data_IF_276861654300
#
_entry.id   IF_276861654300
#
_cell.length_a   1.000
_cell.length_b   1.000
_cell.length_c   1.000
_cell.angle_alpha   90.00
_cell.angle_beta   90.00
_cell.angle_gamma   90.00
#
_symmetry.space_group_name_H-M   'P 1'
#
loop_
_entity.id
_entity.type
_entity.pdbx_description
1 polymer ?
#
# COMPACT_ATOMS: atom_id res chain seq x y z
N UNK A 1 -18.51 -1.74 -5.83
CA UNK A 1 -17.83 -0.46 -5.80
C UNK A 1 -16.44 -0.71 -4.85
N UNK A 2 -15.23 -0.94 -5.27
CA UNK A 2 -14.37 -0.71 -4.15
C UNK A 2 -13.84 0.02 -3.88
N UNK A 3 -13.57 0.20 -2.82
CA UNK A 3 -13.97 1.78 -1.98
C UNK A 3 -12.34 1.84 -1.26
N UNK A 4 -11.63 2.24 -1.43
CA UNK A 4 -10.20 2.50 -0.73
C UNK A 4 -9.92 3.92 0.16
N UNK A 5 -9.95 3.72 1.34
CA UNK A 5 -10.00 5.14 2.12
C UNK A 5 -8.60 4.93 2.64
N UNK A 6 -7.71 6.35 2.70
CA UNK A 6 -6.58 6.81 3.23
C UNK A 6 -6.72 7.77 4.59
N UNK A 7 -6.35 7.51 5.66
CA UNK A 7 -6.06 8.29 6.60
C UNK A 7 -4.46 8.60 6.92
N UNK A 8 -4.40 9.95 7.29
CA UNK A 8 -2.93 10.40 7.66
C UNK A 8 -3.11 10.00 9.24
N UNK A 9 -2.08 9.51 9.88
CA UNK A 9 -1.84 9.74 11.45
C UNK A 9 -0.24 10.14 11.32
N UNK A 10 -0.24 11.26 11.42
CA UNK A 10 1.60 11.66 11.65
C UNK A 10 2.00 11.42 11.03
N UNK A 11 3.24 9.97 10.71
CA UNK A 11 4.27 9.85 9.66
C UNK A 11 3.69 8.56 9.25
N UNK A 12 2.40 7.86 9.60
CA UNK A 12 1.76 6.95 8.90
C UNK A 12 0.76 7.18 8.28
N UNK A 13 0.66 6.43 6.69
CA UNK A 13 -0.18 6.39 6.12
C UNK A 13 -1.66 5.28 6.36
N UNK A 14 -2.68 5.20 6.89
CA UNK A 14 -3.41 3.73 7.03
C UNK A 14 -4.36 3.96 5.82
N UNK A 15 -4.18 2.23 4.83
CA UNK A 15 -4.84 1.62 3.82
C UNK A 15 -6.19 1.47 4.76
N UNK A 16 -6.94 1.35 4.06
CA UNK A 16 -8.45 0.31 4.71
C UNK A 16 -9.36 0.42 3.38
N UNK A 17 -9.42 -1.13 3.75
CA UNK A 17 -10.32 -1.42 2.13
C UNK A 17 -9.95 -2.29 0.99
N UNK A 18 -10.82 -1.76 -0.14
CA UNK A 18 -9.82 -2.66 -1.49
C UNK A 18 -9.04 -2.04 -1.78
N UNK A 19 -7.48 -2.42 -2.13
CA UNK A 19 -6.70 -2.24 -2.90
C UNK A 19 -6.55 -2.93 -4.23
N UNK A 20 -7.11 -2.26 -5.52
CA UNK A 20 -7.16 -2.87 -6.23
C UNK A 20 -7.13 -1.76 -7.63
N UNK A 21 -7.48 -2.35 -9.36
CA UNK A 21 -7.08 -1.49 -10.03
C UNK A 21 -8.09 -0.57 -10.00
N UNK A 22 -9.60 -0.51 -9.36
CA UNK A 22 -10.38 0.20 -9.42
C UNK A 22 -10.36 1.21 -8.73
N UNK A 23 -9.72 1.10 -7.40
CA UNK A 23 -9.58 1.78 -6.45
C UNK A 23 -8.50 2.83 -6.48
N UNK A 24 -7.35 2.60 -7.43
CA UNK A 24 -6.31 3.04 -7.34
C UNK A 24 -6.19 4.86 -8.06
N UNK A 25 -7.29 4.92 -9.12
CA UNK A 25 -6.98 5.94 -9.71
C UNK A 25 -7.40 7.13 -8.88
N UNK A 26 -8.37 7.38 -7.25
CA UNK A 26 -8.02 8.38 -6.95
C UNK A 26 -6.58 8.44 -5.66
N UNK A 27 -6.35 7.30 -5.49
CA UNK A 27 -4.85 7.04 -4.98
C UNK A 27 -3.55 7.62 -5.69
N UNK A 28 -4.06 7.02 -6.59
CA UNK A 28 -2.83 7.46 -7.55
C UNK A 28 -2.40 8.89 -7.87
N UNK A 29 -3.85 9.54 -8.09
CA UNK A 29 -3.90 11.11 -8.27
C UNK A 29 -3.37 11.86 -7.49
N UNK A 30 -3.34 11.86 -6.57
CA UNK A 30 -3.26 12.16 -4.35
C UNK A 30 -1.83 11.64 -3.75
N UNK A 31 -1.05 10.37 -4.65
CA UNK A 31 -0.08 10.24 -4.20
C UNK A 31 0.67 10.69 -3.49
N UNK A 32 1.52 12.30 -4.21
CA UNK A 32 2.83 13.10 -3.90
C UNK A 32 1.82 13.77 -2.74
N UNK A 33 1.19 13.93 -2.55
CA UNK A 33 0.07 15.08 -1.17
C UNK A 33 0.25 14.05 0.14
N UNK A 34 -0.68 12.42 0.20
CA UNK A 34 -0.18 11.70 1.34
C UNK A 34 0.44 11.20 1.38
N UNK A 35 2.09 10.73 0.52
CA UNK A 35 3.10 9.94 0.87
C UNK A 35 4.28 11.10 1.13
N UNK A 36 4.28 12.42 0.67
CA UNK A 36 5.22 13.23 1.13
C UNK A 36 5.54 13.14 2.58
N UNK A 37 6.45 12.86 3.54
CA UNK A 37 6.65 12.85 4.99
C UNK A 37 6.49 11.88 5.70
N UNK A 38 5.25 11.04 4.99
CA UNK A 38 5.17 9.55 5.36
C UNK A 38 6.44 8.92 5.53
N UNK A 39 6.92 8.12 6.87
CA UNK A 39 7.96 7.06 6.84
C UNK A 39 7.05 5.22 6.54
N UNK A 40 6.16 5.33 7.10
CA UNK A 40 5.58 3.79 6.94
C UNK A 40 3.62 3.83 6.25
N UNK A 41 3.30 2.69 5.40
CA UNK A 41 1.89 2.70 5.46
C UNK A 41 1.64 1.46 6.28
N UNK A 42 0.58 1.46 6.33
CA UNK A 42 -0.27 0.76 7.21
C UNK A 42 -1.36 0.37 6.45
N UNK A 43 -0.94 -1.24 6.29
CA UNK A 43 -2.17 -2.15 5.27
C UNK A 43 -2.78 -3.06 6.42
N UNK A 44 -2.46 -3.15 7.60
CA UNK A 44 -3.50 -4.34 8.36
C UNK A 44 -4.82 -4.09 8.15
N UNK A 45 -5.93 -2.77 7.64
CA UNK A 45 -6.77 -2.56 7.48
C UNK A 45 -7.38 -2.91 5.87
N UNK A 46 -6.64 -3.58 5.27
CA UNK A 46 -6.95 -3.74 3.40
C UNK A 46 -7.51 -5.40 3.70
N UNK A 47 -8.89 -5.60 3.10
CA UNK A 47 -9.43 -6.72 3.32
C UNK A 47 -9.12 -7.54 1.67
N UNK A 48 -8.34 -6.33 0.77
CA UNK A 48 -8.36 -6.98 -0.46
C UNK A 48 -7.00 -6.69 -1.04
N UNK A 49 -6.22 -7.31 -1.95
CA UNK A 49 -4.74 -6.77 -2.50
C UNK A 49 -4.97 -7.37 -4.05
N UNK A 50 -5.15 -7.15 -4.94
CA UNK A 50 -4.76 -7.73 -6.37
C UNK A 50 -3.37 -7.29 -6.92
N UNK A 51 -2.76 -7.75 -8.05
CA UNK A 51 -1.65 -7.58 -8.41
C UNK A 51 -1.23 -6.08 -8.73
N UNK A 52 -1.88 -5.28 -9.05
CA UNK A 52 -2.08 -3.87 -9.32
C UNK A 52 -1.71 -3.27 -7.98
N UNK A 53 -2.35 -3.44 -7.03
CA UNK A 53 -2.36 -2.68 -6.02
C UNK A 53 -0.91 -2.93 -5.02
N UNK A 54 -0.64 -4.62 -5.51
CA UNK A 54 0.82 -5.17 -4.79
C UNK A 54 1.46 -3.92 -5.49
N UNK A 55 1.76 -4.28 -7.17
CA UNK A 55 2.40 -3.39 -7.41
C UNK A 55 2.72 -1.36 -6.93
N UNK A 56 1.43 -0.73 -6.64
CA UNK A 56 1.28 0.14 -6.12
C UNK A 56 1.95 0.42 -5.21
N UNK A 57 1.81 -0.77 -3.80
CA UNK A 57 2.58 -0.53 -2.89
C UNK A 57 4.39 -0.95 -2.85
N UNK A 58 4.90 -1.54 -3.72
CA UNK A 58 6.30 -1.23 -4.33
C UNK A 58 6.86 -0.51 -4.45
N UNK A 59 5.60 0.52 -5.72
CA UNK A 59 6.26 1.50 -6.19
C UNK A 59 6.09 2.83 -4.94
N UNK A 60 5.72 2.71 -4.09
CA UNK A 60 5.58 3.59 -3.00
C UNK A 60 6.48 3.69 -2.21
N UNK A 61 7.00 2.46 -1.77
CA UNK A 61 8.15 1.83 -0.97
C UNK A 61 8.97 2.52 -1.63
N UNK A 62 9.63 2.51 -2.54
CA UNK A 62 10.82 2.77 -3.60
C UNK A 62 10.47 4.25 -3.98
N UNK A 63 9.84 4.87 -4.22
CA UNK A 63 9.48 6.14 -4.65
C UNK A 63 9.72 7.07 -3.33
N UNK A 64 8.88 6.92 -2.61
CA UNK A 64 9.10 7.48 -1.26
C UNK A 64 10.02 7.42 0.08
N UNK A 65 10.35 5.93 -0.01
CA UNK A 65 10.88 5.69 0.86
C UNK A 65 10.41 4.89 2.28
N UNK A 66 9.24 5.13 1.96
CA UNK A 66 8.61 4.33 3.04
C UNK A 66 8.17 3.13 3.20
N UNK A 67 8.02 2.36 4.50
CA UNK A 67 7.79 0.76 4.97
C UNK A 67 6.80 0.62 5.22
N UNK A 68 6.75 -1.00 4.96
CA UNK A 68 5.05 -1.45 4.95
C UNK A 68 4.86 -1.81 6.31
N UNK A 69 3.67 -1.93 7.27
CA UNK A 69 3.26 -1.87 8.44
C UNK A 69 2.15 -2.56 8.14
N UNK A 70 1.87 -3.92 9.18
CA UNK A 70 0.36 -4.70 9.02
C UNK A 70 0.64 -5.52 8.12
N UNK A 71 1.06 -6.00 7.47
CA UNK A 71 1.25 -7.04 6.17
C UNK A 71 0.37 -8.30 6.77
N UNK A 72 -0.32 -8.37 6.25
CA UNK A 72 -1.53 -9.69 6.75
C UNK A 72 -1.21 -10.96 6.08
N UNK A 73 -1.74 -11.93 6.52
CA UNK A 73 -1.39 -13.09 5.96
C UNK A 73 -1.71 -13.74 4.47
N UNK A 74 -3.08 -12.70 3.34
CA UNK A 74 -3.33 -12.76 2.45
C UNK A 74 -2.20 -12.18 1.89
N UNK A 75 -1.87 -10.92 2.08
CA UNK A 75 -0.87 -9.88 1.17
C UNK A 75 0.96 -10.59 1.32
N UNK A 76 1.05 -11.26 2.38
CA UNK A 76 2.14 -11.68 2.95
C UNK A 76 2.32 -13.03 1.88
N UNK A 77 1.47 -14.01 1.71
CA UNK A 77 1.16 -15.06 0.51
C UNK A 77 1.58 -14.58 -0.77
N UNK A 78 1.35 -13.28 -1.08
CA UNK A 78 1.31 -12.97 -2.75
C UNK A 78 2.51 -12.42 -2.39
N UNK A 79 2.98 -11.55 -1.73
CA UNK A 79 4.25 -10.93 -1.50
C UNK A 79 5.31 -12.23 -1.99
N UNK A 80 5.10 -13.20 -1.07
CA UNK A 80 6.09 -14.77 -1.02
C UNK A 80 5.70 -15.24 -2.70
N UNK A 81 4.70 -15.32 -3.13
CA UNK A 81 4.57 -15.98 -4.29
C UNK A 81 4.83 -15.26 -5.75
N UNK A 82 5.17 -14.14 -5.76
CA UNK A 82 5.83 -13.20 -6.42
C UNK A 82 7.32 -12.70 -6.34
N UNK A 83 7.88 -13.53 -5.47
CA UNK A 83 9.24 -13.16 -4.60
C UNK A 83 10.24 -11.76 -4.95
N UNK A 84 8.85 -11.06 -3.63
CA UNK A 84 9.22 -9.51 -3.95
C UNK A 84 9.61 -9.17 -2.79
N UNK A 85 10.09 -9.93 -2.06
CA UNK A 85 11.12 -10.10 -0.88
C UNK A 85 12.28 -8.79 -0.98
N UNK A 86 13.41 -8.98 -2.20
CA UNK A 86 14.20 -8.34 -2.45
C UNK A 86 13.63 -6.79 -2.80
N UNK A 87 12.38 -6.65 -3.00
CA UNK A 87 11.82 -5.01 -3.51
C UNK A 87 11.57 -3.93 -2.87
N UNK A 88 10.89 -4.77 -1.26
CA UNK A 88 9.80 -3.96 -0.60
C UNK A 88 11.09 -3.80 0.68
N UNK A 89 11.26 -2.59 1.17
CA UNK A 89 11.38 -2.48 2.34
C UNK A 89 10.56 -2.77 3.25
N UNK A 90 10.47 -3.90 4.04
CA UNK A 90 9.39 -4.01 4.84
C UNK A 90 10.56 -3.66 6.49
#
# INVERSE_FOLDING_TARGET
MSRIKTEQQQDILCLQGELDVHSLNDLWSTQDSILNGIKCIDVEQLTRVDSSGLATLIYFCNKYHVKLKGINPQLQTLITLYDLQPVINI
#
